data_IF_714372386523
#
_entry.id   IF_714372386523
#
_cell.length_a   1.000
_cell.length_b   1.000
_cell.length_c   1.000
_cell.angle_alpha   90.00
_cell.angle_beta   90.00
_cell.angle_gamma   90.00
#
_symmetry.space_group_name_H-M   'P 1'
#
loop_
_entity.id
_entity.type
_entity.pdbx_description
1 polymer ?
#
# COMPACT_ATOMS: atom_id res chain seq x y z
N UNK A 1 -28.74 4.99 -4.49
CA UNK A 1 -28.60 4.19 -3.29
C UNK A 1 -27.21 4.56 -2.51
N UNK A 2 -28.00 5.11 -1.39
CA UNK A 2 -26.60 5.73 -0.72
C UNK A 2 -25.53 4.75 0.06
N UNK A 3 -24.96 4.96 -0.87
CA UNK A 3 -23.47 4.61 -0.30
C UNK A 3 -23.11 5.00 1.07
N UNK A 4 -23.79 4.67 2.38
CA UNK A 4 -23.43 5.12 3.49
C UNK A 4 -22.38 4.54 4.25
N UNK A 5 -21.28 5.74 4.89
CA UNK A 5 -20.05 5.83 5.80
C UNK A 5 -19.08 4.69 5.21
N UNK A 6 -18.21 5.74 4.64
CA UNK A 6 -16.78 5.32 4.49
C UNK A 6 -16.08 4.60 5.49
N UNK A 7 -16.08 3.59 5.11
CA UNK A 7 -15.23 2.06 6.36
C UNK A 7 -13.54 2.84 6.42
N UNK A 8 -13.64 3.68 7.84
CA UNK A 8 -12.42 3.64 8.44
C UNK A 8 -12.04 2.68 8.73
N UNK A 9 -10.93 2.34 8.24
CA UNK A 9 -9.85 0.57 8.48
C UNK A 9 -8.83 1.53 9.41
N UNK A 10 -8.61 1.06 10.26
CA UNK A 10 -7.50 1.34 11.49
C UNK A 10 -6.34 0.15 11.07
N UNK A 11 -4.92 1.33 11.92
CA UNK A 11 -3.61 0.41 11.18
C UNK A 11 -3.10 0.19 10.05
N UNK A 12 -4.06 0.79 9.31
CA UNK A 12 -3.60 1.03 7.33
C UNK A 12 -3.35 1.94 7.13
N UNK A 13 -1.71 1.99 6.54
CA UNK A 13 -1.16 2.97 5.97
C UNK A 13 -1.68 2.92 4.46
N UNK A 14 -2.14 3.53 3.64
CA UNK A 14 -2.00 3.42 2.38
C UNK A 14 -1.10 4.25 1.27
N UNK A 15 -0.74 3.57 0.54
CA UNK A 15 0.31 4.45 -0.21
C UNK A 15 -0.28 4.43 -1.88
N UNK A 16 -0.74 5.83 -2.34
CA UNK A 16 -0.67 5.74 -3.79
C UNK A 16 0.03 6.60 -4.56
N UNK A 17 -0.37 6.71 -5.73
CA UNK A 17 0.72 8.07 -6.12
C UNK A 17 0.26 8.30 -7.79
N UNK A 18 1.22 9.21 -8.54
CA UNK A 18 0.44 10.19 -9.72
C UNK A 18 0.86 8.88 -10.82
N UNK A 19 1.93 7.90 -10.77
CA UNK A 19 1.98 6.71 -11.88
C UNK A 19 2.57 5.69 -11.64
N UNK A 20 3.26 4.75 -12.78
CA UNK A 20 3.76 4.04 -12.56
C UNK A 20 5.49 4.31 -11.87
N UNK A 21 6.61 3.48 -11.51
CA UNK A 21 7.87 3.26 -11.00
C UNK A 21 8.06 5.14 -10.98
N UNK A 22 7.31 5.51 -9.72
CA UNK A 22 7.45 6.61 -9.19
C UNK A 22 8.11 6.37 -7.20
N UNK A 23 8.48 5.41 -7.02
CA UNK A 23 9.20 4.74 -6.08
C UNK A 23 8.08 4.28 -4.82
N UNK A 24 6.47 4.21 -5.11
CA UNK A 24 5.32 3.72 -4.38
C UNK A 24 6.28 2.62 -3.11
N UNK A 25 7.02 1.28 -4.13
CA UNK A 25 7.20 0.26 -3.70
C UNK A 25 8.46 0.67 -2.60
N UNK A 26 9.23 0.75 -3.22
CA UNK A 26 10.72 1.45 -2.56
C UNK A 26 10.20 2.48 -1.29
N UNK A 27 9.35 3.48 -1.08
CA UNK A 27 9.03 4.03 0.14
C UNK A 27 8.20 3.21 0.94
N UNK A 28 7.67 2.25 0.36
CA UNK A 28 7.10 1.19 1.78
C UNK A 28 7.95 0.48 2.09
N UNK A 29 8.78 -0.10 1.26
CA UNK A 29 9.94 -0.90 1.86
C UNK A 29 10.88 -0.24 2.77
N UNK A 30 11.48 0.93 2.81
CA UNK A 30 12.17 1.58 3.62
C UNK A 30 11.29 1.99 5.00
N UNK A 31 9.82 2.04 4.62
CA UNK A 31 9.45 2.65 5.92
C UNK A 31 9.33 1.34 7.06
N UNK A 32 8.88 -0.47 6.55
CA UNK A 32 8.96 -1.28 6.95
C UNK A 32 10.73 -1.55 7.42
N UNK A 33 11.48 -1.24 6.56
CA UNK A 33 13.01 -1.49 7.12
C UNK A 33 13.32 -0.68 8.56
N UNK A 34 12.57 0.47 8.49
CA UNK A 34 13.26 0.88 9.48
C UNK A 34 12.67 0.71 10.73
N UNK A 35 11.56 -0.39 10.71
CA UNK A 35 10.71 -0.77 12.00
C UNK A 35 11.56 -2.29 12.42
N UNK A 36 12.63 -2.39 12.16
CA UNK A 36 12.69 -4.43 12.33
C UNK A 36 12.21 -4.86 13.99
N UNK A 37 12.18 -3.93 14.56
CA UNK A 37 11.58 -4.73 15.88
C UNK A 37 9.72 -4.78 16.20
N UNK A 38 9.05 -4.64 15.07
CA UNK A 38 8.14 -4.31 14.27
C UNK A 38 7.78 -5.44 13.33
N UNK A 39 6.63 -6.10 12.85
CA UNK A 39 5.90 -6.78 12.32
C UNK A 39 4.83 -5.78 11.84
N UNK A 40 4.68 -5.70 9.97
CA UNK A 40 3.97 -5.77 9.22
C UNK A 40 3.40 -6.75 8.48
N UNK A 41 2.30 -6.52 7.87
CA UNK A 41 1.40 -6.81 6.74
C UNK A 41 1.75 -6.07 5.29
N UNK A 42 1.97 -6.63 4.37
CA UNK A 42 2.08 -5.72 3.59
C UNK A 42 1.12 -6.41 1.99
N UNK A 43 0.24 -5.07 1.34
CA UNK A 43 -0.56 -5.66 -0.13
C UNK A 43 -0.52 -5.01 -1.27
N UNK A 44 0.28 -5.65 -1.97
CA UNK A 44 -0.07 -4.79 -3.19
C UNK A 44 -1.50 -5.23 -4.12
N UNK A 45 -2.26 -4.20 -4.78
CA UNK A 45 -3.12 -4.22 -5.45
C UNK A 45 -2.85 -3.42 -7.26
N UNK A 46 -3.66 -5.01 -8.02
CA UNK A 46 -3.29 -4.25 -9.04
C UNK A 46 -4.88 -4.82 -10.28
N UNK A 47 -4.89 -3.50 -10.87
CA UNK A 47 -5.74 -3.75 -11.57
C UNK A 47 -6.09 -4.57 -13.07
N UNK A 48 -4.60 -5.52 -13.46
CA UNK A 48 -4.76 -6.12 -14.30
C UNK A 48 -4.41 -7.21 -13.78
N UNK A 49 -5.17 -8.26 -14.57
CA UNK A 49 -4.81 -9.88 -14.26
C UNK A 49 -3.43 -10.34 -15.05
N UNK A 50 -2.72 -10.91 -14.48
CA UNK A 50 -0.98 -11.21 -14.85
C UNK A 50 -1.25 -13.12 -14.47
N UNK A 51 -0.72 -14.36 -15.25
CA UNK A 51 0.07 -15.12 -14.82
C UNK A 51 0.60 -14.82 -13.29
N UNK A 52 0.45 -15.82 -12.14
CA UNK A 52 1.31 -16.22 -11.17
C UNK A 52 2.79 -15.96 -11.41
N UNK A 53 3.68 -15.01 -10.82
CA UNK A 53 4.63 -15.30 -10.57
C UNK A 53 5.68 -16.31 -9.68
N UNK A 54 6.71 -16.68 -9.88
CA UNK A 54 7.38 -17.96 -9.06
C UNK A 54 7.34 -16.69 -7.56
N UNK A 55 7.08 -17.56 -6.96
CA UNK A 55 6.59 -17.31 -5.17
C UNK A 55 5.02 -16.43 -5.04
N UNK A 56 4.02 -16.31 -5.65
CA UNK A 56 2.95 -16.41 -5.72
C UNK A 56 2.06 -17.93 -5.35
N UNK A 57 1.69 -18.13 -3.93
CA UNK A 57 1.09 -19.17 -3.73
C UNK A 57 -0.79 -18.45 -3.77
N UNK A 58 -1.23 -19.44 -4.59
CA UNK A 58 -2.70 -18.80 -4.49
C UNK A 58 -3.39 -19.34 -3.27
N UNK A 59 -4.31 -18.38 -2.55
CA UNK A 59 -5.09 -18.30 -1.75
C UNK A 59 -6.76 -17.96 -1.89
N UNK A 60 -7.36 -17.40 -2.69
CA UNK A 60 -8.14 -18.07 -3.86
C UNK A 60 -7.90 -17.26 -4.83
N UNK A 61 -8.73 -17.64 -6.02
CA UNK A 61 -9.13 -17.30 -7.61
C UNK A 61 -10.70 -17.63 -7.92
N UNK A 62 -10.94 -16.40 -8.56
CA UNK A 62 -12.02 -16.26 -8.88
C UNK A 62 -12.33 -16.00 -10.30
N UNK A 63 -13.11 -15.57 -11.18
CA UNK A 63 -13.48 -14.72 -12.49
C UNK A 63 -12.84 -13.11 -12.12
N UNK A 64 -13.44 -13.18 -11.03
CA UNK A 64 -13.58 -11.53 -10.70
C UNK A 64 -12.26 -10.81 -9.84
N UNK A 65 -11.30 -11.84 -9.20
CA UNK A 65 -10.40 -11.08 -8.20
C UNK A 65 -9.46 -12.72 -7.91
N UNK A 66 -8.41 -12.34 -8.10
CA UNK A 66 -7.36 -13.36 -7.40
C UNK A 66 -6.61 -12.90 -6.17
N UNK A 67 -6.19 -13.77 -4.89
CA UNK A 67 -5.44 -13.54 -3.93
C UNK A 67 -4.12 -14.07 -3.72
N UNK A 68 -3.36 -13.58 -3.96
CA UNK A 68 -1.73 -14.90 -4.04
C UNK A 68 -1.09 -14.41 -2.33
N UNK A 69 -1.10 -14.97 -1.94
CA UNK A 69 0.64 -14.81 -0.92
C UNK A 69 1.62 -14.93 -1.30
N UNK A 70 2.87 -14.57 -0.91
CA UNK A 70 3.87 -14.38 -1.71
C UNK A 70 4.72 -14.77 -0.45
N UNK A 71 5.53 -15.55 -1.27
CA UNK A 71 6.48 -16.70 -0.08
C UNK A 71 8.01 -16.06 -0.76
N UNK A 72 8.31 -15.75 -1.84
CA UNK A 72 9.60 -15.42 -2.17
C UNK A 72 10.05 -13.92 -1.88
N UNK A 73 11.19 -14.15 -0.93
CA UNK A 73 11.90 -12.77 -0.19
C UNK A 73 12.85 -12.29 -1.65
N UNK A 74 13.15 -12.91 -2.09
CA UNK A 74 14.25 -12.77 -3.74
C UNK A 74 14.19 -12.24 -4.82
N UNK A 75 12.98 -12.04 -5.12
CA UNK A 75 12.94 -11.90 -6.42
C UNK A 75 12.46 -9.54 -6.26
N UNK A 76 12.98 -9.07 -7.57
CA UNK A 76 12.48 -7.69 -7.61
C UNK A 76 11.09 -7.55 -7.62
N UNK A 77 10.10 -8.42 -7.56
CA UNK A 77 8.82 -7.92 -7.38
C UNK A 77 8.01 -7.69 -6.41
N UNK A 78 6.69 -6.28 -6.19
CA UNK A 78 7.57 -5.38 -5.11
C UNK A 78 6.73 -6.33 -3.74
N UNK A 79 5.66 -7.39 -4.14
CA UNK A 79 5.11 -8.22 -2.75
C UNK A 79 6.93 -9.12 -2.30
N UNK A 80 7.41 -9.22 -3.20
CA UNK A 80 8.71 -9.99 -2.82
C UNK A 80 9.58 -9.53 -1.95
N UNK A 81 10.11 -7.64 -2.48
CA UNK A 81 10.48 -6.53 -1.87
C UNK A 81 9.86 -6.41 -0.58
N UNK A 82 8.74 -6.25 -0.36
CA UNK A 82 7.89 -6.11 1.21
C UNK A 82 8.37 -7.00 2.41
N UNK A 83 8.34 -8.63 1.99
CA UNK A 83 9.36 -9.69 2.27
C UNK A 83 10.64 -9.29 3.22
N UNK A 84 11.54 -9.37 1.37
CA UNK A 84 12.63 -8.65 2.33
C UNK A 84 12.67 -7.35 3.18
N UNK A 85 12.09 -6.72 3.11
CA UNK A 85 12.21 -5.41 3.88
C UNK A 85 11.79 -5.40 4.73
N UNK A 86 11.38 -6.92 5.45
CA UNK A 86 10.73 -7.30 6.69
C UNK A 86 9.38 -7.46 7.14
N UNK A 87 8.54 -6.74 6.06
CA UNK A 87 6.81 -7.62 6.34
C UNK A 87 6.69 -8.95 6.81
N UNK A 88 6.20 -9.17 7.99
CA UNK A 88 5.39 -11.05 8.37
C UNK A 88 5.08 -11.53 7.24
N UNK A 89 4.22 -10.94 6.62
CA UNK A 89 3.19 -11.54 5.41
C UNK A 89 2.89 -10.67 3.84
N UNK A 90 3.00 -10.92 2.91
CA UNK A 90 2.59 -9.95 2.02
C UNK A 90 1.99 -10.74 1.12
N UNK A 91 0.76 -10.06 0.30
CA UNK A 91 -0.12 -10.34 -0.29
C UNK A 91 -0.12 -9.59 -1.92
N UNK A 92 -0.73 -10.01 -2.78
CA UNK A 92 -1.36 -9.50 -4.18
C UNK A 92 -2.00 -10.02 -4.70
N UNK A 93 -3.08 -8.38 -4.84
CA UNK A 93 -4.58 -8.60 -5.13
C UNK A 93 -4.38 -8.37 -7.05
N UNK A 94 -4.88 -8.76 -7.54
CA UNK A 94 -5.24 -8.81 -8.58
C UNK A 94 -7.09 -8.61 -9.13
N UNK A 95 -7.56 -7.44 -9.13
CA UNK A 95 -8.65 -6.95 -9.09
C UNK A 95 -9.44 -5.87 -10.22
N UNK A 96 -10.43 -5.31 -10.42
CA UNK A 96 -11.43 -4.32 -11.38
C UNK A 96 -11.21 -3.48 -9.75
N UNK A 97 -12.40 -3.02 -10.57
CA UNK A 97 -13.18 -1.68 -9.34
C UNK A 97 -14.43 -1.76 -8.86
N UNK A 98 -14.99 -2.99 -9.79
CA UNK A 98 -16.34 -3.49 -9.09
C UNK A 98 -16.02 -4.52 -8.16
N UNK A 99 -14.90 -5.41 -8.04
CA UNK A 99 -14.72 -6.51 -7.00
C UNK A 99 -13.49 -6.09 -5.60
N UNK A 100 -12.94 -4.75 -5.73
CA UNK A 100 -12.20 -3.95 -4.85
C UNK A 100 -12.37 -4.50 -3.75
N UNK A 101 -13.30 -3.79 -3.33
CA UNK A 101 -13.95 -3.92 -1.71
C UNK A 101 -13.80 -5.60 -1.24
N UNK A 102 -14.27 -6.14 -2.16
CA UNK A 102 -14.89 -7.69 -1.48
C UNK A 102 -13.13 -8.46 -1.84
N UNK A 103 -12.64 -8.20 -2.75
CA UNK A 103 -10.88 -8.72 -2.00
C UNK A 103 -9.99 -8.23 -1.38
N UNK A 104 -10.50 -6.59 -0.84
CA UNK A 104 -9.34 -6.21 -0.12
C UNK A 104 -10.06 -7.00 1.47
N UNK A 105 -10.95 -7.06 1.59
CA UNK A 105 -11.89 -7.74 2.73
C UNK A 105 -11.15 -8.82 3.13
N UNK A 106 -11.45 -9.60 1.74
CA UNK A 106 -10.88 -11.23 2.12
C UNK A 106 -9.72 -10.89 2.28
N UNK A 107 -8.60 -10.35 1.88
CA UNK A 107 -7.09 -10.23 2.56
C UNK A 107 -7.29 -9.83 3.81
N UNK A 108 -7.44 -8.85 3.71
CA UNK A 108 -7.31 -8.01 4.94
C UNK A 108 -7.42 -8.80 6.62
N UNK A 109 -8.57 -10.02 6.40
CA UNK A 109 -9.13 -11.06 7.58
C UNK A 109 -7.87 -11.51 7.53
N UNK A 110 -6.84 -11.82 6.41
CA UNK A 110 -5.93 -12.78 6.64
C UNK A 110 -4.47 -12.62 7.47
N UNK A 111 -4.20 -11.03 8.00
CA UNK A 111 -3.50 -10.86 8.73
C UNK A 111 -4.20 -11.16 9.96
N UNK A 112 -3.25 -11.04 11.39
CA UNK A 112 -3.74 -10.73 12.47
C UNK A 112 -3.84 -9.66 12.77
N UNK A 113 -4.93 -9.57 13.83
CA UNK A 113 -6.01 -8.70 14.15
C UNK A 113 -5.40 -7.52 14.45
N UNK A 114 -4.04 -7.77 15.31
CA UNK A 114 -3.06 -6.71 15.95
C UNK A 114 -2.06 -5.82 14.85
N UNK A 115 -2.03 -6.92 13.73
CA UNK A 115 -0.98 -6.67 12.55
C UNK A 115 -1.20 -5.18 12.00
N UNK A 116 -0.26 -4.14 11.91
CA UNK A 116 -0.26 -2.96 11.32
C UNK A 116 -0.05 -2.78 10.06
N UNK A 117 -0.63 -3.09 8.73
CA UNK A 117 -0.14 -2.63 7.51
C UNK A 117 0.03 -2.08 6.79
N UNK A 118 0.72 -2.13 5.31
CA UNK A 118 0.50 -1.06 4.28
C UNK A 118 -0.11 -1.95 3.07
N UNK A 119 -0.55 -0.62 2.50
CA UNK A 119 -1.12 -1.43 0.84
C UNK A 119 -0.71 -0.14 -0.23
N UNK A 120 -0.32 -0.75 -1.09
CA UNK A 120 0.13 0.09 -2.16
C UNK A 120 -0.99 -0.11 -3.48
N UNK A 121 -1.91 0.57 -3.67
CA UNK A 121 -3.29 0.46 -4.37
C UNK A 121 -3.45 2.29 -4.87
N UNK A 122 -3.73 2.61 -5.91
CA UNK A 122 -4.17 4.04 -6.33
C UNK A 122 -5.89 3.85 -6.30
N UNK A 123 -6.43 2.92 -6.28
CA UNK A 123 -8.03 2.49 -6.23
C UNK A 123 -8.78 2.49 -4.87
N UNK A 124 -7.91 2.55 -3.98
CA UNK A 124 -8.67 1.90 -2.55
C UNK A 124 -9.13 2.97 -1.88
N UNK A 125 -8.37 4.35 -2.00
CA UNK A 125 -8.81 5.42 -1.29
C UNK A 125 -10.47 5.75 -1.88
N UNK A 126 -10.95 5.28 -2.82
CA UNK A 126 -12.45 5.09 -3.82
C UNK A 126 -13.48 4.88 -2.65
N UNK A 127 -13.02 3.79 -2.02
CA UNK A 127 -13.99 2.67 -1.20
C UNK A 127 -13.64 2.78 0.13
N UNK A 128 -13.14 3.44 1.03
CA UNK A 128 -12.59 3.44 2.26
C UNK A 128 -11.76 4.32 3.02
N UNK A 129 -11.36 4.14 3.91
CA UNK A 129 -10.57 5.67 4.57
C UNK A 129 -9.64 4.96 5.50
N UNK A 130 -8.18 4.80 5.14
CA UNK A 130 -7.23 4.53 6.04
C UNK A 130 -7.17 4.87 7.18
N UNK A 131 -6.13 4.94 8.07
CA UNK A 131 -5.92 5.15 8.88
C UNK A 131 -4.74 6.75 8.78
N UNK A 132 -4.07 6.71 7.53
CA UNK A 132 -3.10 7.44 7.19
C UNK A 132 -2.67 7.01 5.82
N UNK A 133 -2.94 8.10 4.52
CA UNK A 133 -2.95 7.90 3.43
C UNK A 133 -2.00 8.99 3.15
N UNK A 134 -0.93 8.36 2.31
CA UNK A 134 0.23 8.92 1.57
C UNK A 134 -0.23 8.93 -0.11
N UNK A 135 0.09 10.30 -0.39
CA UNK A 135 -0.06 9.87 -2.06
C UNK A 135 1.82 10.58 -2.39
N UNK A 136 2.26 10.04 -3.50
CA UNK A 136 4.18 9.98 -3.98
C UNK A 136 3.31 10.70 -5.12
N UNK A 137 3.81 12.31 -5.58
CA UNK A 137 3.70 12.60 -6.81
C UNK A 137 5.10 12.61 -7.49
N UNK A 138 5.57 11.97 -8.63
CA UNK A 138 6.16 11.84 -9.45
C UNK A 138 6.71 12.98 -9.93
N UNK A 139 7.73 13.70 -9.92
CA UNK A 139 7.82 14.80 -10.78
C UNK A 139 7.96 15.07 -12.65
N UNK A 140 8.10 13.70 -13.22
CA UNK A 140 7.54 13.84 -14.47
C UNK A 140 5.86 13.26 -14.58
N UNK A 141 5.23 13.21 -14.10
CA UNK A 141 4.29 12.99 -14.20
C UNK A 141 3.08 14.24 -14.31
N UNK A 142 2.46 14.41 -15.48
CA UNK A 142 1.08 15.28 -15.68
C UNK A 142 0.17 14.46 -14.99
N UNK A 143 -0.34 15.24 -14.07
CA UNK A 143 -1.42 15.03 -13.06
C UNK A 143 -2.83 14.61 -14.33
N UNK A 144 -3.78 13.78 -13.73
CA UNK A 144 -4.94 13.66 -14.33
C UNK A 144 -6.11 14.19 -13.44
N UNK A 145 -7.30 14.21 -13.90
CA UNK A 145 -8.31 14.57 -12.95
C UNK A 145 -8.63 13.71 -11.58
N UNK A 146 -8.20 11.99 -11.75
CA UNK A 146 -7.92 11.02 -10.76
C UNK A 146 -7.00 11.32 -10.01
N UNK A 147 -5.43 11.41 -10.64
CA UNK A 147 -4.37 11.65 -9.46
C UNK A 147 -4.37 13.17 -8.26
N UNK A 148 -5.53 14.25 -9.47
CA UNK A 148 -5.74 15.52 -8.10
C UNK A 148 -6.65 15.16 -6.98
N UNK A 149 -7.74 14.55 -7.77
CA UNK A 149 -8.58 13.94 -6.45
C UNK A 149 -7.81 13.25 -5.29
N UNK A 150 -7.27 12.22 -5.92
CA UNK A 150 -6.22 11.21 -4.48
C UNK A 150 -5.28 12.11 -3.85
N UNK A 151 -4.77 13.04 -4.68
CA UNK A 151 -3.50 13.82 -3.52
C UNK A 151 -4.74 15.00 -2.38
N UNK A 152 -5.43 15.82 -3.11
CA UNK A 152 -6.19 15.86 -2.33
C UNK A 152 -7.07 15.60 -1.08
N UNK A 153 -7.38 14.07 -1.42
CA UNK A 153 -7.51 13.13 -0.01
C UNK A 153 -6.41 12.75 0.73
N UNK A 154 -5.06 12.88 0.66
CA UNK A 154 -4.24 12.37 1.08
C UNK A 154 -3.63 12.92 2.09
N UNK A 155 -3.45 12.72 3.29
CA UNK A 155 -3.29 13.16 4.72
C UNK A 155 -1.78 13.79 4.41
N UNK A 156 -0.94 13.58 3.72
CA UNK A 156 0.57 13.60 2.96
C UNK A 156 0.39 13.61 1.78
N UNK A 157 1.25 14.67 0.74
CA UNK A 157 2.07 14.43 0.18
C UNK A 157 3.49 14.51 -0.51
N UNK A 158 3.67 13.61 -0.90
CA UNK A 158 5.08 13.54 -0.63
C UNK A 158 5.54 13.57 -2.59
N UNK A 159 6.65 14.08 -2.94
CA UNK A 159 7.11 14.57 -3.93
C UNK A 159 8.09 13.47 -4.25
N UNK A 160 8.56 12.38 -5.22
CA UNK A 160 9.69 11.89 -5.51
C UNK A 160 10.17 12.23 -7.08
N UNK A 161 11.54 12.31 -6.94
CA UNK A 161 12.47 12.44 -8.00
C UNK A 161 13.88 11.51 -8.10
N UNK A 162 13.58 10.22 -9.01
CA UNK A 162 14.88 9.04 -9.49
C UNK A 162 14.66 8.91 -7.68
N UNK A 163 13.59 8.37 -6.96
CA UNK A 163 13.31 7.57 -5.96
C UNK A 163 13.88 8.31 -4.54
N UNK A 164 14.17 9.55 -5.00
CA UNK A 164 14.33 10.61 -3.66
C UNK A 164 12.72 11.02 -3.27
N UNK A 165 13.03 11.28 -1.96
CA UNK A 165 11.58 11.62 -1.47
C UNK A 165 11.94 12.85 -0.62
N UNK A 166 11.18 13.70 -1.02
CA UNK A 166 10.60 15.30 0.10
C UNK A 166 10.89 14.94 1.34
N UNK A 167 10.37 13.68 1.84
CA UNK A 167 10.23 12.87 3.15
C UNK A 167 10.84 11.94 3.29
N UNK A 168 11.96 11.33 3.95
CA UNK A 168 12.57 10.14 3.18
C UNK A 168 11.71 9.53 4.58
N UNK A 169 11.25 7.88 4.20
CA UNK A 169 9.98 7.01 4.23
C UNK A 169 10.51 7.09 5.65
N UNK A 170 11.80 6.70 6.47
CA UNK A 170 12.04 6.59 7.72
C UNK A 170 11.41 7.57 8.79
N UNK A 171 10.87 7.95 8.44
CA UNK A 171 10.27 9.50 8.94
C UNK A 171 9.08 8.76 9.35
N UNK A 172 7.91 7.83 8.84
CA UNK A 172 7.00 7.83 9.03
C UNK A 172 7.24 6.10 9.42
N UNK A 173 6.31 6.15 10.98
CA UNK A 173 6.29 5.08 11.72
C UNK A 173 5.10 4.83 12.46
N UNK A 174 4.75 3.37 12.69
CA UNK A 174 3.50 3.23 13.55
C UNK A 174 3.68 2.78 14.99
N UNK A 175 3.09 3.38 15.76
CA UNK A 175 3.20 3.27 17.12
C UNK A 175 1.70 3.90 18.05
N UNK A 176 1.21 2.59 18.29
CA UNK A 176 -0.91 3.00 18.54
C UNK A 176 -1.34 3.00 17.00
N UNK A 177 -0.73 4.15 16.02
CA UNK A 177 -1.33 4.62 15.12
C UNK A 177 -0.25 4.97 13.97
N UNK A 178 -0.48 5.20 12.73
CA UNK A 178 0.49 5.88 11.78
C UNK A 178 0.26 7.29 11.95
N UNK A 179 2.01 7.45 12.07
CA UNK A 179 2.65 8.84 12.31
C UNK A 179 3.49 9.59 11.82
N UNK A 180 3.70 10.80 11.11
CA UNK A 180 5.22 11.43 10.79
C UNK A 180 6.08 11.39 12.52
N UNK A 181 7.21 11.32 12.06
CA UNK A 181 8.23 11.78 13.37
C UNK A 181 9.08 13.13 12.89
N UNK A 182 7.71 13.75 14.21
CA UNK A 182 8.09 15.72 13.97
C UNK A 182 9.44 15.78 14.65
N UNK A 183 10.50 16.60 14.18
CA UNK A 183 11.72 17.03 14.60
C UNK A 183 11.16 18.28 15.05
N UNK A 184 11.55 17.89 16.74
CA UNK A 184 11.10 18.90 18.19
C UNK A 184 12.82 19.44 17.67
N UNK A 185 13.03 20.49 17.09
CA UNK A 185 13.69 21.50 16.95
C UNK A 185 13.69 22.14 18.52
N UNK A 186 15.10 21.53 19.30
CA UNK A 186 14.92 21.99 20.52
C UNK A 186 16.26 23.28 20.65
#
# INVERSE_FOLDING_TARGET
MNWGMDLKIKDLLLIAGSGRNIGKTTFICRVIAHQPFRKFGAIKISPHFHEPTLGLVPVLETSEFRIYEETNCHSDKDTSRYLKAGAAKSYYIQTDDAHLKDAFNLTSVLFDPDLPFLVESNRLRQILIPEFFIFIQGSDHIENAFSIEMREKADLTVFSTDNEFSLEPEKIYFNRYWKVEEHFYA
#
